data_IF_017142443831
#
_entry.id   IF_017142443831
#
_cell.length_a   1.000
_cell.length_b   1.000
_cell.length_c   1.000
_cell.angle_alpha   90.00
_cell.angle_beta   90.00
_cell.angle_gamma   90.00
#
_symmetry.space_group_name_H-M   'P 1'
#
loop_
_entity.id
_entity.type
_entity.pdbx_description
1 polymer ?
#
# COMPACT_ATOMS: atom_id res chain seq x y z
N UNK A 1 -9.18 14.25 -9.47
CA UNK A 1 -8.23 15.32 -9.26
C UNK A 1 -8.43 16.98 -9.61
N UNK A 2 -7.51 17.30 -9.09
CA UNK A 2 -8.11 19.18 -9.81
C UNK A 2 -7.14 19.76 -10.45
N UNK A 3 -7.29 20.69 -10.69
CA UNK A 3 -6.68 21.61 -12.24
C UNK A 3 -5.33 21.66 -12.34
N UNK A 4 -4.78 21.43 -10.88
CA UNK A 4 -3.30 21.67 -10.55
C UNK A 4 -2.34 20.05 -10.62
N UNK A 5 -3.13 19.30 -10.64
CA UNK A 5 -2.89 17.51 -10.20
C UNK A 5 -2.34 17.37 -11.75
N UNK A 6 -0.99 16.72 -11.53
CA UNK A 6 0.02 16.67 -12.99
C UNK A 6 -1.25 15.22 -13.70
N UNK A 7 -1.54 15.56 -14.77
CA UNK A 7 -1.77 14.61 -15.72
C UNK A 7 -0.62 13.58 -15.67
N UNK A 8 0.68 13.57 -15.48
CA UNK A 8 1.86 12.43 -15.23
C UNK A 8 1.52 11.80 -14.24
N UNK A 9 1.63 12.10 -12.85
CA UNK A 9 1.61 11.39 -11.69
C UNK A 9 -0.34 10.73 -11.74
N UNK A 10 -1.40 10.97 -12.47
CA UNK A 10 -2.70 10.60 -12.84
C UNK A 10 -2.21 9.80 -13.29
N UNK A 11 -1.36 9.22 -14.33
CA UNK A 11 -1.07 8.37 -15.49
C UNK A 11 -0.23 7.12 -14.75
N UNK A 12 0.79 7.47 -13.82
CA UNK A 12 1.39 6.59 -13.21
C UNK A 12 0.44 5.92 -12.25
N UNK A 13 -0.66 6.51 -11.72
CA UNK A 13 -1.46 5.85 -11.29
C UNK A 13 -1.99 4.69 -11.84
N UNK A 14 -2.69 5.16 -12.77
CA UNK A 14 -3.51 3.96 -14.41
C UNK A 14 -2.34 3.33 -14.42
N UNK A 15 -1.58 2.90 -14.91
CA UNK A 15 -0.25 2.11 -15.06
C UNK A 15 0.13 1.84 -13.94
N UNK A 16 0.08 2.06 -13.02
CA UNK A 16 0.06 1.07 -11.49
C UNK A 16 -0.69 -0.14 -11.59
N UNK A 17 -1.86 0.67 -11.82
CA UNK A 17 -3.16 -0.12 -11.70
C UNK A 17 -3.07 -1.12 -12.84
N UNK A 18 -3.19 -0.95 -14.01
CA UNK A 18 -3.47 -1.57 -15.00
C UNK A 18 -2.22 -2.45 -15.27
N UNK A 19 -1.22 -2.66 -15.03
CA UNK A 19 0.41 -2.89 -15.36
C UNK A 19 0.04 -4.30 -13.45
N UNK A 20 -0.66 -3.93 -12.82
CA UNK A 20 -0.50 -4.81 -11.69
C UNK A 20 0.64 -4.93 -11.14
N UNK A 21 1.78 -3.21 -10.84
CA UNK A 21 3.17 -3.12 -10.48
C UNK A 21 2.67 -2.25 -8.94
N UNK A 22 3.70 -2.45 -8.10
CA UNK A 22 4.23 -1.78 -7.31
C UNK A 22 4.27 -0.50 -7.48
N UNK A 23 4.03 0.68 -7.26
CA UNK A 23 4.58 2.11 -7.53
C UNK A 23 4.29 2.73 -6.23
N UNK A 24 5.23 3.67 -5.98
CA UNK A 24 5.45 4.77 -4.97
C UNK A 24 5.88 6.07 -5.68
N UNK A 25 4.68 6.98 -5.54
CA UNK A 25 4.59 8.29 -6.53
C UNK A 25 4.14 9.70 -5.49
N UNK A 26 5.12 10.83 -5.70
CA UNK A 26 3.18 11.40 -5.03
C UNK A 26 2.24 12.37 -6.35
N UNK A 27 1.15 12.59 -5.35
CA UNK A 27 0.32 13.41 -6.38
C UNK A 27 -0.85 14.43 -5.57
N UNK A 28 -0.83 15.87 -6.28
CA UNK A 28 -1.50 16.71 -5.98
C UNK A 28 -2.85 16.38 -5.24
N UNK A 29 -3.42 15.89 -4.22
CA UNK A 29 -5.00 16.30 -4.12
C UNK A 29 -5.85 17.38 -3.71
N UNK A 30 -6.79 17.08 -3.29
CA UNK A 30 -7.67 18.27 -3.29
C UNK A 30 -8.44 17.83 -1.78
N UNK A 31 -8.98 18.66 -0.92
CA UNK A 31 -10.06 18.19 0.28
C UNK A 31 -11.14 18.61 -0.08
N UNK A 32 -11.99 18.27 0.68
CA UNK A 32 -13.87 18.32 0.51
C UNK A 32 -13.84 20.14 0.35
N UNK A 33 -12.99 20.73 0.92
CA UNK A 33 -13.17 22.03 1.29
C UNK A 33 -12.63 22.92 0.13
N UNK A 34 -11.67 22.46 -0.72
CA UNK A 34 -11.29 22.54 -2.19
C UNK A 34 -9.43 23.11 -1.52
N UNK A 35 -8.86 22.73 -0.19
CA UNK A 35 -7.70 23.00 0.36
C UNK A 35 -6.96 21.88 -0.90
N UNK A 36 -5.67 22.16 -0.92
CA UNK A 36 -5.07 21.52 -1.37
C UNK A 36 -4.09 20.51 -0.98
N UNK A 37 -3.09 19.48 -0.97
CA UNK A 37 -2.15 18.79 -0.12
C UNK A 37 -1.20 17.73 -1.25
N UNK A 38 -0.29 18.19 -1.33
CA UNK A 38 0.83 17.23 -1.64
C UNK A 38 1.21 15.93 -0.56
N UNK A 39 0.55 14.57 -1.52
CA UNK A 39 0.50 13.39 -0.66
C UNK A 39 1.68 12.13 -1.69
N UNK A 40 1.99 11.45 -0.48
CA UNK A 40 2.74 10.02 -1.09
C UNK A 40 2.12 9.11 -1.21
N UNK A 41 1.61 9.03 -2.46
CA UNK A 41 1.00 7.72 -2.66
C UNK A 41 1.25 6.28 -2.94
N UNK A 42 1.09 4.90 -2.06
CA UNK A 42 2.19 3.84 -2.60
C UNK A 42 1.02 2.79 -2.76
N UNK A 43 0.58 2.42 -4.37
CA UNK A 43 -0.22 1.33 -4.90
C UNK A 43 0.51 -0.01 -4.86
N UNK A 44 0.29 -0.84 -4.12
CA UNK A 44 0.90 -2.55 -4.13
C UNK A 44 -0.47 -3.26 -4.09
N UNK A 45 -0.38 -4.06 -5.33
CA UNK A 45 -1.20 -5.23 -5.95
C UNK A 45 -0.61 -6.53 -5.00
N UNK A 46 -1.86 -7.01 -4.45
CA UNK A 46 -1.55 -7.98 -3.40
C UNK A 46 -2.12 -9.46 -4.49
N UNK A 47 -0.93 -10.34 -5.30
CA UNK A 47 -1.46 -11.42 -6.33
C UNK A 47 -1.58 -13.09 -5.06
N UNK A 48 -2.56 -13.68 -5.45
CA UNK A 48 -3.13 -15.08 -5.24
C UNK A 48 -1.85 -15.97 -5.59
N UNK A 49 -1.67 -17.38 -5.82
CA UNK A 49 -0.67 -18.39 -5.72
C UNK A 49 -0.56 -18.50 -7.29
N UNK A 50 -1.59 -18.38 -7.74
CA UNK A 50 -1.91 -18.17 -9.70
C UNK A 50 -1.19 -16.96 -9.99
N UNK A 51 -0.80 -15.84 -9.32
CA UNK A 51 -0.43 -14.87 -9.86
C UNK A 51 -1.30 -13.45 -10.48
N UNK A 52 -2.38 -13.96 -10.31
CA UNK A 52 -3.76 -13.37 -10.34
C UNK A 52 -3.94 -12.38 -9.07
N UNK A 53 -3.99 -10.47 -9.09
CA UNK A 53 -4.42 -9.52 -8.77
C UNK A 53 -5.59 -9.82 -8.02
N UNK A 54 -5.61 -9.89 -6.71
CA UNK A 54 -6.82 -10.49 -5.71
C UNK A 54 -7.04 -8.71 -4.91
N UNK A 55 -6.53 -8.23 -4.88
CA UNK A 55 -6.60 -6.78 -3.75
C UNK A 55 -5.58 -5.90 -3.98
N UNK A 56 -5.56 -4.29 -4.41
CA UNK A 56 -4.90 -3.16 -4.02
C UNK A 56 -4.88 -2.98 -2.80
N UNK A 57 -3.74 -2.48 -2.24
CA UNK A 57 -3.19 -2.10 -0.80
C UNK A 57 -2.77 -0.59 -1.01
N UNK A 58 -3.41 0.58 -1.07
CA UNK A 58 -3.30 2.08 -1.55
C UNK A 58 -2.96 2.49 -0.23
N UNK A 59 -1.79 3.33 0.20
CA UNK A 59 -1.83 4.47 1.06
C UNK A 59 -1.57 5.67 0.55
N UNK A 60 -1.93 6.62 1.63
CA UNK A 60 -1.57 7.92 1.12
C UNK A 60 -1.28 8.82 2.49
N UNK A 61 0.14 9.10 2.32
CA UNK A 61 0.33 10.00 3.25
C UNK A 61 0.78 11.50 2.71
N UNK A 62 0.12 12.81 4.06
CA UNK A 62 0.05 13.80 3.59
C UNK A 62 1.33 14.87 4.18
N UNK A 63 1.91 14.98 3.11
CA UNK A 63 3.14 15.66 3.10
C UNK A 63 3.16 17.41 3.49
N UNK A 64 2.01 17.47 3.95
CA UNK A 64 1.50 19.21 3.70
C UNK A 64 1.69 19.52 5.38
N UNK A 65 1.32 18.49 6.42
CA UNK A 65 1.43 18.63 7.65
C UNK A 65 2.56 17.21 8.36
N UNK A 66 3.68 17.05 8.00
CA UNK A 66 4.15 16.02 8.45
C UNK A 66 4.05 15.89 9.85
N UNK A 67 3.53 14.41 10.57
CA UNK A 67 3.70 14.24 11.54
C UNK A 67 5.20 14.71 12.00
N UNK A 68 5.36 14.81 13.55
CA UNK A 68 6.74 14.89 13.82
C UNK A 68 7.43 13.67 14.13
N UNK A 69 8.72 14.03 13.50
CA UNK A 69 9.43 12.56 13.07
C UNK A 69 9.74 12.23 15.05
N UNK A 70 8.88 11.36 15.01
CA UNK A 70 9.43 10.65 16.99
C UNK A 70 10.93 10.08 16.60
N UNK A 71 12.12 10.65 16.92
CA UNK A 71 13.13 10.16 16.73
C UNK A 71 13.59 8.94 17.13
N UNK A 72 13.25 8.01 16.28
CA UNK A 72 13.57 6.68 16.48
C UNK A 72 14.94 6.20 15.85
N UNK A 73 15.93 5.92 16.43
CA UNK A 73 17.51 5.68 15.69
C UNK A 73 17.70 5.37 14.84
N UNK A 74 18.36 5.82 13.52
CA UNK A 74 18.45 5.86 12.89
C UNK A 74 18.80 3.99 12.40
N UNK A 75 17.95 2.84 12.02
CA UNK A 75 18.87 1.82 10.81
C UNK A 75 18.33 1.73 9.70
N UNK A 76 19.47 1.87 8.97
CA UNK A 76 19.31 1.89 7.70
C UNK A 76 18.35 0.31 7.03
N UNK A 77 17.28 0.77 6.84
CA UNK A 77 16.23 -0.28 6.02
C UNK A 77 15.03 -0.55 6.64
N UNK A 78 14.87 0.42 7.80
CA UNK A 78 13.63 0.22 8.22
C UNK A 78 12.19 1.01 7.45
N UNK A 79 11.87 -0.21 6.91
CA UNK A 79 9.84 0.03 6.64
C UNK A 79 9.22 1.20 7.35
N UNK A 80 8.46 2.23 6.67
CA UNK A 80 7.71 2.80 7.63
C UNK A 80 6.61 1.85 8.08
N UNK A 81 6.32 2.63 9.57
CA UNK A 81 4.72 1.64 10.58
C UNK A 81 3.96 1.46 8.99
N UNK A 82 3.49 1.75 8.52
CA UNK A 82 2.97 1.24 7.59
C UNK A 82 3.27 0.40 6.49
N UNK A 83 4.77 1.03 5.95
CA UNK A 83 5.37 -0.42 5.28
C UNK A 83 5.36 -1.63 6.06
N UNK A 84 5.78 -1.86 6.83
CA UNK A 84 5.74 -3.02 7.95
C UNK A 84 4.37 -3.50 8.05
N UNK A 85 3.21 -2.98 8.56
CA UNK A 85 1.77 -3.61 8.89
C UNK A 85 1.43 -3.84 7.28
N UNK A 86 1.89 -3.50 6.25
CA UNK A 86 1.60 -3.73 4.86
C UNK A 86 2.33 -4.90 4.45
N UNK A 87 3.80 -5.53 4.60
CA UNK A 87 4.12 -6.48 4.26
C UNK A 87 3.83 -7.71 5.21
N UNK A 88 3.36 -7.69 6.73
CA UNK A 88 2.88 -8.16 7.64
C UNK A 88 1.50 -8.76 6.73
N UNK A 89 0.68 -8.09 6.57
CA UNK A 89 -0.57 -8.37 5.90
C UNK A 89 -0.46 -9.17 4.49
N UNK A 90 0.60 -8.87 4.03
CA UNK A 90 1.07 -8.90 2.50
C UNK A 90 1.31 -10.76 2.92
N UNK A 91 2.32 -11.01 4.02
CA UNK A 91 2.77 -12.48 4.29
C UNK A 91 1.94 -13.12 4.74
N UNK A 92 0.39 -12.43 5.69
CA UNK A 92 -0.31 -13.47 6.26
C UNK A 92 -1.59 -14.18 5.30
N UNK A 93 -1.77 -13.55 4.11
CA UNK A 93 -2.39 -13.71 3.01
C UNK A 93 -1.16 -14.79 2.36
N UNK A 94 -0.53 -14.81 2.11
CA UNK A 94 0.76 -16.10 2.14
C UNK A 94 1.05 -17.14 2.72
N UNK A 95 0.50 -16.80 3.99
CA UNK A 95 0.35 -18.32 4.51
C UNK A 95 -0.74 -19.19 4.25
N UNK A 96 -0.25 -20.84 3.94
CA UNK A 96 -1.08 -21.97 3.45
C UNK A 96 -2.01 -21.95 5.08
N UNK A 97 -3.36 -22.39 4.43
CA UNK A 97 -4.33 -22.64 5.67
C UNK A 97 -3.91 -23.73 5.64
N UNK A 98 -3.20 -24.62 6.89
CA UNK A 98 -2.66 -26.37 6.82
C UNK A 98 -3.65 -26.20 7.33
N UNK A 99 -4.45 -27.41 7.31
CA UNK A 99 -5.78 -27.76 7.33
C UNK A 99 -5.63 -28.54 8.36
N UNK A 100 -6.59 -28.11 9.62
CA UNK A 100 -7.53 -29.01 10.94
C UNK A 100 -7.65 -30.10 10.60
N UNK A 101 -6.45 -30.97 10.90
CA UNK A 101 -6.52 -32.47 10.34
C UNK A 101 -7.83 -32.56 11.70
N UNK A 102 -8.75 -33.06 11.56
CA UNK A 102 -9.82 -34.19 12.37
C UNK A 102 -8.91 -35.20 11.94
N UNK A 103 -8.26 -36.01 13.03
CA UNK A 103 -8.00 -37.13 13.28
C UNK A 103 -8.99 -38.02 13.62
N UNK A 104 -9.91 -39.06 12.38
CA UNK A 104 -10.30 -40.02 13.06
C UNK A 104 -10.20 -40.74 13.85
N UNK A 105 -10.43 -40.94 15.58
CA UNK A 105 -9.99 -41.96 16.12
C UNK A 105 -11.00 -42.91 15.31
N UNK A 106 -10.40 -44.08 14.95
CA UNK A 106 -11.30 -45.52 14.66
C UNK A 106 -10.50 -46.61 15.83
N UNK A 107 -11.57 -47.46 16.39
CA UNK A 107 -11.93 -48.15 17.51
C UNK A 107 -10.85 -49.44 17.65
#
# INVERSE_FOLDING_TARGET
HGPLTSQHAVNVVKEALAAGQEKHFEILYYRKDGTKFLCSEVIAPVKSEVDDICLYIINFEDLTNPQPYVDEPASNHRLSKFDRARQSFRQSLRMPLRGRGLRFAQS
#
